data_IF_135465715637
#
_entry.id   IF_135465715637
#
_cell.length_a   1.000
_cell.length_b   1.000
_cell.length_c   1.000
_cell.angle_alpha   90.00
_cell.angle_beta   90.00
_cell.angle_gamma   90.00
#
_symmetry.space_group_name_H-M   'P 1'
#
loop_
_entity.id
_entity.type
_entity.pdbx_description
1 polymer ?
#
# COMPACT_ATOMS: atom_id res chain seq x y z
N UNK A 1 -9.81 4.16 1.09
CA UNK A 1 -8.38 4.38 0.90
C UNK A 1 -8.28 5.63 1.66
N UNK A 2 -7.53 6.09 2.21
CA UNK A 2 -6.85 7.10 3.19
C UNK A 2 -5.75 7.51 2.54
N UNK A 3 -5.55 9.00 1.88
CA UNK A 3 -3.78 9.57 2.26
C UNK A 3 -3.99 10.46 3.76
N UNK A 4 -2.49 9.87 4.18
CA UNK A 4 -1.94 11.12 4.84
C UNK A 4 -0.89 11.91 3.98
N UNK A 5 -0.92 13.01 4.17
CA UNK A 5 0.14 14.18 4.28
C UNK A 5 1.18 13.78 5.09
N UNK A 6 2.22 13.90 4.64
CA UNK A 6 3.62 13.41 5.41
C UNK A 6 4.42 15.13 5.46
N UNK A 7 4.11 16.24 4.75
CA UNK A 7 4.70 16.53 4.65
C UNK A 7 4.19 17.81 5.68
N UNK A 8 3.64 17.53 6.51
CA UNK A 8 2.83 18.27 7.70
C UNK A 8 3.21 17.45 9.10
N UNK A 9 3.60 18.29 10.24
CA UNK A 9 4.14 17.67 11.24
C UNK A 9 3.26 16.45 11.82
N UNK A 10 4.13 15.54 12.54
CA UNK A 10 3.15 14.09 13.23
C UNK A 10 2.22 14.51 14.01
N UNK A 11 1.78 15.53 14.95
CA UNK A 11 1.14 16.12 15.69
C UNK A 11 -0.43 16.64 14.94
N UNK A 12 0.06 16.64 13.36
CA UNK A 12 -1.49 17.28 12.85
C UNK A 12 -1.85 16.39 11.37
N UNK A 13 -1.02 15.69 11.03
CA UNK A 13 -1.34 14.68 10.07
C UNK A 13 -2.30 13.81 9.82
N UNK A 14 -2.71 13.36 11.26
CA UNK A 14 -4.00 12.63 11.52
C UNK A 14 -4.73 13.29 11.99
N UNK A 15 -5.28 14.62 11.73
CA UNK A 15 -6.38 15.47 12.16
C UNK A 15 -7.02 14.83 10.76
N UNK A 16 -8.60 14.91 10.96
CA UNK A 16 -9.50 14.29 10.27
C UNK A 16 -9.49 15.76 9.04
N UNK A 17 -9.01 16.56 9.18
CA UNK A 17 -8.87 18.01 8.02
C UNK A 17 -7.94 17.65 7.17
N UNK A 18 -6.79 17.16 7.63
CA UNK A 18 -5.27 16.93 6.73
C UNK A 18 -5.82 15.31 6.20
N UNK A 19 -6.89 14.88 6.18
CA UNK A 19 -6.84 13.38 5.57
C UNK A 19 -7.31 13.91 4.24
N UNK A 20 -7.07 12.84 3.49
CA UNK A 20 -7.84 13.18 1.68
C UNK A 20 -8.50 11.85 1.55
N UNK A 21 -9.51 11.20 1.72
CA UNK A 21 -10.47 10.50 0.91
C UNK A 21 -10.52 10.07 -0.37
N UNK A 22 -9.46 9.32 -0.84
CA UNK A 22 -9.14 9.32 -2.44
C UNK A 22 -10.23 8.48 -2.99
N UNK A 23 -10.60 7.12 -2.26
CA UNK A 23 -11.42 6.16 -2.54
C UNK A 23 -12.37 5.37 -1.72
N UNK A 24 -13.40 4.71 -1.62
CA UNK A 24 -14.81 4.24 -1.23
C UNK A 24 -14.63 2.85 -1.99
N UNK A 25 -14.16 1.29 -1.36
CA UNK A 25 -14.58 0.31 -2.11
C UNK A 25 -16.13 -0.28 -1.58
N UNK A 26 -17.12 -0.62 -2.01
CA UNK A 26 -18.49 -0.71 -1.78
C UNK A 26 -18.40 -2.18 -1.11
N UNK A 27 -19.43 -2.46 -0.40
CA UNK A 27 -19.54 -3.53 0.56
C UNK A 27 -20.72 -4.44 0.23
N UNK A 28 -21.26 -5.39 0.19
CA UNK A 28 -20.48 -6.32 1.18
C UNK A 28 -19.35 -7.17 1.60
N UNK A 29 -19.08 -7.54 0.03
CA UNK A 29 -18.05 -8.39 0.36
C UNK A 29 -16.63 -7.57 -0.13
N UNK A 30 -15.69 -8.12 0.07
CA UNK A 30 -14.43 -8.35 -0.16
C UNK A 30 -14.31 -7.74 -1.28
N UNK A 31 -13.16 -7.06 -2.11
CA UNK A 31 -12.82 -6.67 -3.65
C UNK A 31 -12.39 -8.09 -3.71
N UNK A 32 -12.11 -8.25 -5.16
CA UNK A 32 -11.52 -9.64 -5.23
C UNK A 32 -9.92 -9.37 -5.82
N UNK A 33 -9.58 -8.59 -5.86
CA UNK A 33 -8.10 -7.88 -6.60
C UNK A 33 -8.53 -6.24 -5.89
N UNK A 34 -8.09 -5.92 -4.38
CA UNK A 34 -7.60 -5.10 -3.84
C UNK A 34 -6.63 -4.13 -4.95
N UNK A 35 -5.52 -4.61 -5.63
CA UNK A 35 -5.11 -3.83 -6.57
C UNK A 35 -5.35 -3.05 -7.51
N UNK A 36 -6.61 -3.65 -7.82
CA UNK A 36 -7.14 -3.15 -9.64
C UNK A 36 -7.91 -2.05 -8.62
N UNK A 37 -7.80 -1.28 -8.20
CA UNK A 37 -8.63 -0.42 -7.74
C UNK A 37 -7.21 0.78 -7.34
N UNK A 38 -6.85 0.05 -6.49
CA UNK A 38 -5.19 0.93 -5.82
C UNK A 38 -4.46 1.50 -6.99
N UNK A 39 -4.12 0.53 -8.02
CA UNK A 39 -3.08 0.88 -9.58
C UNK A 39 -3.62 1.95 -9.79
N UNK A 40 -4.64 2.63 -9.91
CA UNK A 40 -4.95 4.03 -10.53
C UNK A 40 -4.37 5.06 -9.51
N UNK A 41 -4.61 4.81 -8.35
CA UNK A 41 -3.86 6.06 -7.23
C UNK A 41 -1.95 5.99 -7.92
N UNK A 42 -2.06 4.56 -7.93
CA UNK A 42 -0.27 4.26 -7.86
C UNK A 42 0.26 4.99 -9.81
N UNK A 43 -0.81 4.75 -10.78
CA UNK A 43 -0.54 5.48 -11.77
C UNK A 43 -0.72 6.65 -12.10
N UNK A 44 -1.82 7.67 -10.77
CA UNK A 44 -1.81 9.09 -10.59
C UNK A 44 -0.54 9.35 -10.21
N UNK A 45 -0.08 9.06 -8.98
CA UNK A 45 0.91 9.04 -8.31
C UNK A 45 2.88 9.46 -8.85
N UNK A 46 2.31 8.19 -9.81
CA UNK A 46 3.80 8.09 -10.74
C UNK A 46 3.79 9.02 -11.78
N UNK A 47 2.65 9.61 -12.51
CA UNK A 47 2.80 10.48 -13.39
C UNK A 47 3.15 12.00 -12.76
N UNK A 48 2.62 12.44 -11.02
CA UNK A 48 2.96 13.40 -10.82
C UNK A 48 4.14 13.09 -9.78
N UNK A 49 4.59 12.39 -9.65
CA UNK A 49 6.02 12.18 -9.10
C UNK A 49 7.11 13.05 -10.17
N UNK A 50 6.80 13.07 -11.76
CA UNK A 50 7.18 13.91 -12.63
C UNK A 50 7.24 15.86 -12.51
N UNK A 51 6.21 15.72 -11.72
CA UNK A 51 6.13 17.17 -11.79
C UNK A 51 4.73 17.61 -12.31
N UNK A 52 3.47 18.20 -11.72
CA UNK A 52 2.08 19.05 -11.91
C UNK A 52 2.17 20.10 -11.76
N UNK A 53 2.13 20.94 -12.58
CA UNK A 53 1.43 22.25 -12.73
C UNK A 53 0.52 22.42 -11.94
N UNK A 54 0.56 23.25 -10.66
CA UNK A 54 -0.55 23.44 -10.10
C UNK A 54 -0.73 25.05 -9.75
N UNK A 55 -2.17 25.69 -9.58
CA UNK A 55 -2.38 27.04 -9.37
C UNK A 55 -2.39 27.30 -8.22
N UNK A 56 -1.22 28.48 -7.04
CA UNK A 56 -1.47 28.98 -5.70
C UNK A 56 -2.42 29.93 -5.86
N UNK A 57 -3.71 29.72 -5.73
CA UNK A 57 -4.84 30.62 -5.47
C UNK A 57 -4.24 32.17 -4.43
N UNK A 58 -3.54 31.58 -3.54
CA UNK A 58 -3.16 32.76 -2.47
C UNK A 58 -2.18 33.29 -3.09
N UNK A 59 -1.19 33.00 -3.43
CA UNK A 59 0.30 33.93 -4.38
C UNK A 59 -0.08 34.02 -5.92
N UNK A 60 -1.20 33.51 -6.09
CA UNK A 60 -1.61 34.13 -7.43
C UNK A 60 -0.62 33.87 -8.74
N UNK A 61 0.06 32.55 -8.27
CA UNK A 61 0.99 31.62 -9.63
C UNK A 61 0.89 30.24 -9.82
N UNK A 62 1.49 29.91 -10.72
CA UNK A 62 1.94 28.44 -10.89
C UNK A 62 2.94 28.22 -10.18
N UNK A 63 3.19 26.84 -9.52
CA UNK A 63 4.52 25.93 -8.73
C UNK A 63 4.18 24.83 -9.29
N UNK A 64 5.09 24.03 -9.29
CA UNK A 64 5.32 22.09 -9.87
C UNK A 64 5.46 21.74 -8.79
N UNK A 65 4.05 21.07 -8.46
CA UNK A 65 3.85 20.39 -7.49
C UNK A 65 4.53 18.41 -7.77
N UNK A 66 4.77 17.65 -6.92
CA UNK A 66 5.56 16.68 -7.00
C UNK A 66 4.48 15.83 -6.26
N UNK A 67 4.19 14.72 -6.22
CA UNK A 67 3.42 13.59 -5.34
C UNK A 67 4.30 12.58 -5.70
N UNK A 68 4.93 12.00 -4.12
CA UNK A 68 5.74 10.90 -4.35
C UNK A 68 4.53 9.66 -3.11
N UNK A 69 4.46 8.74 -3.94
CA UNK A 69 3.38 7.70 -2.60
C UNK A 69 4.90 6.74 -1.79
N UNK A 70 5.20 7.05 -0.32
CA UNK A 70 5.85 6.65 -0.05
C UNK A 70 5.55 4.67 0.87
N UNK A 71 4.18 4.83 1.44
CA UNK A 71 4.09 3.54 1.77
C UNK A 71 2.87 3.23 1.98
N UNK A 72 1.88 1.88 1.51
CA UNK A 72 0.79 1.50 2.06
C UNK A 72 0.06 0.81 3.16
N UNK A 73 -0.17 1.29 3.81
CA UNK A 73 -0.87 0.89 5.11
C UNK A 73 -2.16 0.24 5.67
N UNK A 74 -2.68 -0.99 5.86
CA UNK A 74 -3.64 -1.58 6.39
C UNK A 74 -3.21 -2.44 7.73
N UNK A 75 -4.35 -2.88 7.90
CA UNK A 75 -4.50 -3.38 9.45
C UNK A 75 -3.63 -5.01 9.10
N UNK A 76 -3.95 -6.02 9.73
CA UNK A 76 -3.31 -7.19 9.28
C UNK A 76 -3.68 -7.80 8.32
N UNK A 77 -5.05 -7.78 8.46
CA UNK A 77 -5.68 -8.92 7.34
C UNK A 77 -5.31 -8.03 5.46
N UNK A 78 -5.95 -6.36 6.15
CA UNK A 78 -5.39 -5.47 4.45
C UNK A 78 -4.41 -5.76 4.07
N UNK A 79 -3.05 -5.63 4.81
CA UNK A 79 -1.70 -6.07 4.72
C UNK A 79 -1.32 -7.14 3.95
N UNK A 80 -2.20 -8.49 4.07
CA UNK A 80 -1.92 -9.38 4.45
C UNK A 80 -2.63 -9.78 2.30
N UNK A 81 -3.40 -9.38 2.36
CA UNK A 81 -4.11 -8.35 1.17
C UNK A 81 -2.96 -7.95 0.20
N UNK A 82 -2.73 -6.68 0.61
CA UNK A 82 -1.89 -5.57 -0.23
C UNK A 82 -0.54 -6.85 -0.52
N UNK A 83 -0.31 -7.18 0.38
CA UNK A 83 1.73 -7.71 0.33
C UNK A 83 0.93 -9.52 -0.69
N UNK A 84 0.24 -9.83 -0.55
CA UNK A 84 0.12 -10.82 -1.55
C UNK A 84 0.40 -12.36 -0.67
N UNK A 85 -0.30 -12.02 0.48
CA UNK A 85 0.31 -13.43 1.33
C UNK A 85 -0.44 -14.89 1.22
N UNK A 86 0.29 -15.68 0.85
CA UNK A 86 -0.66 -16.90 0.41
C UNK A 86 -0.92 -18.18 1.57
N UNK A 87 -0.73 -17.50 2.79
CA UNK A 87 -1.41 -18.05 4.39
C UNK A 87 0.12 -18.99 4.62
N UNK A 88 -0.51 -19.93 5.55
CA UNK A 88 0.06 -20.64 6.43
C UNK A 88 0.96 -21.58 5.97
N UNK A 89 0.35 -21.90 4.75
CA UNK A 89 1.00 -23.79 4.46
C UNK A 89 2.09 -23.25 2.74
N UNK A 90 1.97 -21.38 2.42
CA UNK A 90 2.37 -21.42 1.34
C UNK A 90 3.80 -21.89 1.44
N UNK A 91 4.30 -22.03 0.09
CA UNK A 91 5.83 -22.26 -0.31
C UNK A 91 6.67 -20.85 0.18
N UNK A 92 6.02 -19.76 -0.44
CA UNK A 92 6.32 -18.52 -0.49
C UNK A 92 5.82 -17.74 0.75
N UNK A 93 5.78 -16.75 1.38
CA UNK A 93 5.62 -15.72 2.17
C UNK A 93 4.47 -14.91 1.46
N UNK A 94 5.04 -14.58 0.54
CA UNK A 94 4.23 -13.42 0.05
C UNK A 94 4.96 -13.77 -1.30
N UNK A 95 4.59 -12.40 -2.64
CA UNK A 95 5.17 -12.47 -3.68
C UNK A 95 6.38 -12.36 -4.07
N UNK A 96 7.03 -11.35 -2.74
CA UNK A 96 8.16 -10.57 -2.91
C UNK A 96 9.20 -11.47 -2.62
N UNK A 97 9.07 -12.53 -1.44
CA UNK A 97 9.92 -12.94 -0.83
C UNK A 97 10.49 -14.21 -1.56
N UNK A 98 11.71 -14.36 -1.85
CA UNK A 98 12.67 -15.70 -2.23
C UNK A 98 12.89 -16.72 -1.47
N UNK A 99 12.83 -16.49 -0.53
CA UNK A 99 12.70 -17.55 1.09
C UNK A 99 12.04 -18.38 0.94
N UNK A 100 12.19 -19.84 0.51
CA UNK A 100 10.98 -20.66 0.77
C UNK A 100 11.38 -21.46 2.22
N UNK A 101 10.25 -21.71 2.76
CA UNK A 101 9.08 -22.54 3.40
C UNK A 101 10.42 -23.54 3.65
N UNK A 102 10.81 -23.41 5.30
CA UNK A 102 11.23 -24.78 6.01
C UNK A 102 10.66 -25.97 5.82
N UNK A 103 11.74 -26.87 4.77
CA UNK A 103 10.73 -27.88 4.59
C UNK A 103 11.52 -29.25 5.41
N UNK A 104 11.12 -30.42 6.16
CA UNK A 104 12.13 -31.45 6.75
C UNK A 104 12.69 -31.82 5.12
N UNK A 105 14.28 -32.38 5.43
CA UNK A 105 14.95 -33.42 4.96
C UNK A 105 14.14 -33.94 4.26
N UNK A 106 14.47 -34.89 2.91
CA UNK A 106 13.66 -35.88 2.29
C UNK A 106 14.24 -37.30 3.26
N UNK A 107 15.46 -37.12 3.32
CA UNK A 107 16.17 -38.34 5.09
C UNK A 107 15.65 -38.90 5.35
N UNK A 108 15.01 -40.01 5.62
CA UNK A 108 14.48 -40.70 7.13
C UNK A 108 15.01 -40.72 8.20
N UNK A 109 14.00 -40.17 8.84
CA UNK A 109 14.11 -39.35 10.29
C UNK A 109 14.07 -38.04 10.53
N UNK A 110 14.09 -37.61 9.37
CA UNK A 110 13.90 -35.77 9.77
C UNK A 110 12.44 -35.47 10.14
N UNK A 111 12.71 -34.67 11.01
CA UNK A 111 11.68 -33.95 12.42
C UNK A 111 10.95 -33.08 11.36
N UNK A 112 9.75 -32.76 11.33
CA UNK A 112 9.08 -31.82 10.49
C UNK A 112 9.58 -30.87 11.48
N UNK A 113 10.09 -29.22 10.79
CA UNK A 113 9.97 -28.26 12.23
C UNK A 113 8.31 -27.85 11.91
N UNK A 114 8.08 -27.85 12.84
CA UNK A 114 6.60 -27.02 13.44
C UNK A 114 6.39 -25.26 13.25
#
# INVERSE_FOLDING_TARGET
>A
LILILLNIPPEMRYHSNNIILTMTIPGPHSPGSIESFIYLLFQDAAQCSQGIWMWDAIVSSYFINHMYMTMILGDMLGSAKLNGMAGHTANYGDRFVLVKRARPSPEKGAKAQY
#
